data_IF_579615168516
#
_entry.id   IF_579615168516
#
_cell.length_a   1.000
_cell.length_b   1.000
_cell.length_c   1.000
_cell.angle_alpha   90.00
_cell.angle_beta   90.00
_cell.angle_gamma   90.00
#
_symmetry.space_group_name_H-M   'P 1'
#
loop_
_entity.id
_entity.type
_entity.pdbx_description
1 polymer ?
#
# COMPACT_ATOMS: atom_id res chain seq x y z
N UNK A 1 -31.72 -6.66 9.62
CA UNK A 1 -32.55 -8.09 9.28
C UNK A 1 -31.23 -8.17 8.09
N UNK A 2 -31.36 -9.68 8.65
CA UNK A 2 -30.01 -10.22 8.50
C UNK A 2 -30.56 -11.10 7.14
N UNK A 3 -29.90 -11.07 5.85
CA UNK A 3 -30.20 -12.70 4.58
C UNK A 3 -29.15 -13.29 4.77
N UNK A 4 -29.19 -14.52 5.21
CA UNK A 4 -28.55 -15.65 4.92
C UNK A 4 -28.55 -15.67 3.43
N UNK A 5 -27.98 -15.96 2.65
CA UNK A 5 -27.90 -16.84 1.35
C UNK A 5 -26.91 -17.86 1.09
N UNK A 6 -27.01 -18.86 1.79
CA UNK A 6 -26.42 -19.93 1.28
C UNK A 6 -27.45 -20.09 -0.06
N UNK A 7 -26.79 -20.45 -0.94
CA UNK A 7 -27.36 -20.67 -2.40
C UNK A 7 -27.32 -19.14 -3.44
N UNK A 8 -26.25 -19.04 -3.73
CA UNK A 8 -26.18 -18.39 -5.60
C UNK A 8 -24.42 -18.29 -5.73
N UNK A 9 -24.74 -19.08 -6.35
CA UNK A 9 -23.99 -18.99 -8.12
C UNK A 9 -22.28 -19.44 -7.81
N UNK A 10 -21.96 -20.79 -8.20
CA UNK A 10 -20.78 -21.40 -8.88
C UNK A 10 -21.00 -20.79 -10.14
N UNK A 11 -20.56 -20.11 -10.29
CA UNK A 11 -20.19 -19.19 -11.92
C UNK A 11 -18.93 -19.22 -12.00
N UNK A 12 -18.67 -20.28 -12.58
CA UNK A 12 -16.95 -20.07 -13.42
C UNK A 12 -16.95 -19.19 -14.22
N UNK A 13 -15.55 -18.98 -13.90
CA UNK A 13 -15.20 -17.26 -15.06
C UNK A 13 -14.90 -17.46 -16.30
N UNK A 14 -16.08 -17.51 -17.13
CA UNK A 14 -15.60 -17.26 -18.79
C UNK A 14 -16.75 -15.99 -19.11
N UNK A 15 -15.67 -15.04 -18.93
CA UNK A 15 -15.48 -13.87 -19.87
C UNK A 15 -14.91 -13.06 -19.65
N UNK A 16 -13.55 -12.56 -20.64
CA UNK A 16 -13.00 -11.50 -21.03
C UNK A 16 -13.65 -10.22 -20.77
N UNK A 17 -13.63 -9.64 -20.35
CA UNK A 17 -13.70 -7.79 -20.55
C UNK A 17 -12.36 -6.93 -19.32
N UNK A 18 -11.93 -6.35 -20.38
CA UNK A 18 -11.22 -5.41 -20.33
C UNK A 18 -11.35 -4.19 -19.01
N UNK A 19 -10.95 -3.39 -17.74
CA UNK A 19 -10.60 -3.15 -17.19
C UNK A 19 -9.22 -2.54 -16.59
N UNK A 20 -9.13 -1.35 -17.34
CA UNK A 20 -7.62 -0.90 -17.52
C UNK A 20 -6.96 -0.41 -16.30
N UNK A 21 -7.67 0.13 -15.55
CA UNK A 21 -7.70 1.02 -14.68
C UNK A 21 -8.15 0.62 -12.91
N UNK A 22 -8.30 -0.42 -12.59
CA UNK A 22 -8.57 -0.30 -11.11
C UNK A 22 -7.22 -1.15 -10.21
N UNK A 23 -6.12 -0.71 -10.51
CA UNK A 23 -4.97 -1.12 -10.06
C UNK A 23 -4.11 -0.42 -9.67
N UNK A 24 -3.86 0.46 -8.81
CA UNK A 24 -2.49 1.30 -8.34
C UNK A 24 -2.05 1.09 -7.07
N UNK A 25 -3.29 0.79 -6.01
CA UNK A 25 -2.92 0.47 -4.71
C UNK A 25 -2.84 -0.57 -4.08
N UNK A 26 -2.92 -1.86 -4.47
CA UNK A 26 -3.07 -3.35 -4.15
C UNK A 26 -1.58 -3.11 -3.71
N UNK A 27 -0.88 -2.14 -3.33
CA UNK A 27 0.54 -2.92 -3.03
C UNK A 27 0.66 -3.03 -1.36
N UNK A 28 0.92 -4.21 -0.88
CA UNK A 28 0.47 -4.55 0.65
C UNK A 28 -0.56 -5.00 0.79
N UNK A 29 -1.57 -5.77 0.85
CA UNK A 29 -2.90 -6.48 1.32
C UNK A 29 -1.59 -7.49 2.18
N UNK A 30 -2.83 -7.77 3.33
CA UNK A 30 -2.08 -8.91 4.09
C UNK A 30 -2.29 -10.37 4.11
N UNK A 31 -2.96 -10.42 2.72
CA UNK A 31 -2.69 -11.99 2.03
C UNK A 31 -2.71 -11.93 0.84
N UNK A 32 -1.93 -13.33 0.24
CA UNK A 32 -1.78 -13.11 -1.23
C UNK A 32 -2.84 -13.91 -1.51
N UNK A 33 -4.18 -14.23 -1.19
CA UNK A 33 -5.15 -14.59 -1.79
C UNK A 33 -6.51 -14.01 -1.35
N UNK A 34 -7.33 -13.26 -2.29
CA UNK A 34 -8.69 -12.49 -1.62
C UNK A 34 -9.55 -12.53 -2.45
N UNK A 35 -11.05 -12.33 -2.11
CA UNK A 35 -12.03 -12.27 -3.12
C UNK A 35 -12.51 -10.93 -3.29
N UNK A 36 -13.03 -10.57 -4.27
CA UNK A 36 -13.73 -9.62 -4.82
C UNK A 36 -14.96 -9.87 -5.57
N UNK A 37 -16.01 -9.16 -4.60
CA UNK A 37 -17.41 -9.20 -5.14
C UNK A 37 -18.16 -7.73 -5.46
N UNK A 38 -19.05 -7.69 -6.29
CA UNK A 38 -19.71 -6.15 -6.38
C UNK A 38 -21.13 -6.19 -6.72
N UNK A 39 -21.32 -5.64 -5.80
CA UNK A 39 -23.41 -5.90 -5.76
C UNK A 39 -23.65 -4.45 -6.49
N UNK A 40 -24.20 -4.47 -7.82
CA UNK A 40 -24.64 -3.58 -9.13
C UNK A 40 -25.71 -2.93 -8.29
N UNK A 41 -26.48 -3.35 -7.45
CA UNK A 41 -28.00 -2.68 -7.12
C UNK A 41 -27.61 -1.73 -5.88
N UNK A 42 -26.40 -2.33 -4.96
CA UNK A 42 -25.91 -1.32 -3.96
C UNK A 42 -25.16 -0.54 -3.84
N UNK A 43 -24.37 -0.24 -5.39
CA UNK A 43 -23.08 -0.15 -5.46
C UNK A 43 -21.93 -0.02 -4.78
N UNK A 44 -21.48 -0.80 -4.33
CA UNK A 44 -20.85 -1.71 -2.88
C UNK A 44 -19.91 -2.83 -3.30
N UNK A 45 -18.31 -2.49 -3.29
CA UNK A 45 -17.47 -3.44 -4.01
C UNK A 45 -17.01 -4.25 -2.18
N UNK A 46 -17.34 -5.60 -2.38
CA UNK A 46 -16.42 -6.22 -1.46
C UNK A 46 -15.74 -7.12 -1.71
N UNK A 47 -14.44 -7.06 -0.57
CA UNK A 47 -13.54 -7.45 -0.35
C UNK A 47 -12.99 -8.30 1.02
N UNK A 48 -12.82 -9.53 0.56
CA UNK A 48 -12.89 -10.59 1.47
C UNK A 48 -11.35 -10.98 1.46
N UNK A 49 -10.89 -11.07 2.35
CA UNK A 49 -9.27 -12.02 3.00
C UNK A 49 -10.04 -13.57 3.44
N UNK A 50 -11.35 -14.23 3.06
CA UNK A 50 -11.64 -15.66 3.71
C UNK A 50 -12.71 -16.03 2.56
N UNK A 51 -12.43 -17.05 1.73
CA UNK A 51 -13.21 -17.77 0.40
C UNK A 51 -14.99 -17.69 1.23
N UNK A 52 -14.92 -17.68 2.29
CA UNK A 52 -16.51 -17.91 2.71
C UNK A 52 -16.63 -17.32 3.98
N UNK A 53 -16.89 -16.35 3.84
CA UNK A 53 -17.12 -14.78 5.16
C UNK A 53 -18.07 -15.26 5.12
N UNK A 54 -18.21 -15.56 6.96
CA UNK A 54 -19.56 -15.56 7.74
C UNK A 54 -19.22 -14.49 9.13
N UNK A 55 -20.15 -13.66 8.25
CA UNK A 55 -19.67 -12.13 9.66
C UNK A 55 -21.01 -12.18 10.38
N UNK A 56 -20.52 -12.14 12.08
CA UNK A 56 -21.56 -11.78 13.55
C UNK A 56 -21.63 -10.30 13.46
N UNK A 57 -20.58 -9.67 12.63
CA UNK A 57 -20.87 -8.32 13.57
C UNK A 57 -20.56 -7.44 12.06
N UNK A 58 -21.28 -6.29 11.92
CA UNK A 58 -20.70 -5.18 11.32
C UNK A 58 -21.36 -3.89 11.60
N UNK A 59 -20.02 -3.22 11.40
CA UNK A 59 -19.99 -1.28 11.75
C UNK A 59 -19.47 -0.77 10.79
N UNK A 60 -20.02 0.10 10.47
CA UNK A 60 -19.92 1.16 9.39
C UNK A 60 -18.78 2.34 10.26
N UNK A 61 -17.91 2.51 9.45
CA UNK A 61 -17.09 4.14 9.58
C UNK A 61 -17.25 5.02 8.48
N UNK A 62 -17.05 6.35 9.43
CA UNK A 62 -17.25 7.53 9.20
C UNK A 62 -16.51 7.76 7.75
N UNK A 63 -15.55 6.88 7.27
CA UNK A 63 -14.97 6.59 5.86
C UNK A 63 -15.57 6.06 4.68
N UNK A 64 -17.04 5.95 5.41
CA UNK A 64 -17.79 5.02 4.16
C UNK A 64 -17.56 3.34 3.90
N UNK A 65 -16.50 3.10 4.91
CA UNK A 65 -15.73 1.37 5.45
C UNK A 65 -16.99 0.43 6.32
N UNK A 66 -17.63 -0.27 5.70
CA UNK A 66 -18.16 -1.59 6.53
C UNK A 66 -16.93 -2.44 6.96
N UNK A 67 -16.55 -2.39 8.29
CA UNK A 67 -16.10 -3.98 8.85
C UNK A 67 -17.11 -4.84 9.14
N UNK A 68 -16.45 -5.58 8.58
CA UNK A 68 -17.17 -7.27 9.18
C UNK A 68 -16.33 -8.37 9.76
N UNK A 69 -16.44 -8.52 10.76
CA UNK A 69 -15.29 -9.62 11.37
C UNK A 69 -16.60 -10.56 12.73
N UNK A 70 -15.60 -11.55 12.77
CA UNK A 70 -16.62 -12.50 13.96
C UNK A 70 -16.35 -12.37 15.56
N UNK A 71 -16.84 -12.76 16.36
CA UNK A 71 -16.48 -12.60 17.54
C UNK A 71 -15.91 -13.18 18.06
N UNK A 72 -14.63 -12.91 18.51
CA UNK A 72 -13.41 -13.39 19.18
C UNK A 72 -12.20 -13.02 17.94
N UNK A 73 -12.45 -12.01 17.11
CA UNK A 73 -10.86 -11.68 16.29
C UNK A 73 -10.52 -10.52 17.06
N UNK A 74 -9.21 -10.69 17.74
CA UNK A 74 -8.77 -10.07 18.43
C UNK A 74 -8.08 -8.89 17.58
N UNK A 75 -8.82 -7.79 18.00
CA UNK A 75 -7.90 -6.50 17.36
C UNK A 75 -7.17 -6.19 18.40
N UNK A 76 -5.85 -6.35 17.49
CA UNK A 76 -4.16 -6.08 17.78
C UNK A 76 -4.47 -4.80 19.05
N UNK A 77 -3.70 -5.15 20.26
CA UNK A 77 -3.52 -4.35 21.55
C UNK A 77 -2.65 -3.16 20.07
N UNK A 78 -3.23 -1.72 20.56
CA UNK A 78 -2.49 -0.53 20.25
C UNK A 78 -0.38 -1.07 20.51
N UNK A 79 -0.16 -1.10 21.31
CA UNK A 79 1.63 -1.94 21.25
C UNK A 79 1.74 -2.70 20.23
N UNK A 80 0.79 -3.84 19.55
CA UNK A 80 1.21 -4.95 18.57
C UNK A 80 0.57 -3.84 17.16
N UNK A 81 0.46 -2.91 17.07
CA UNK A 81 -0.13 -2.10 16.11
C UNK A 81 1.24 -1.40 15.55
N UNK A 82 1.90 -0.50 16.85
CA UNK A 82 3.74 0.02 16.25
C UNK A 82 4.45 -0.84 16.03
N UNK A 83 4.72 -2.25 16.11
CA UNK A 83 5.31 -3.11 15.27
C UNK A 83 5.19 -2.68 13.90
N UNK A 84 6.40 -3.13 13.47
CA UNK A 84 6.80 -3.18 11.79
C UNK A 84 5.90 -4.77 11.16
N UNK A 85 5.25 -4.60 10.16
CA UNK A 85 4.53 -5.68 9.66
C UNK A 85 5.33 -6.31 8.38
N UNK A 86 6.70 -5.81 8.60
CA UNK A 86 7.48 -6.66 7.45
C UNK A 86 7.87 -7.86 7.88
N UNK A 87 7.80 -8.62 7.58
CA UNK A 87 8.39 -9.90 8.32
C UNK A 87 9.69 -10.28 8.33
N UNK A 88 10.07 -10.68 9.71
CA UNK A 88 11.48 -10.33 10.03
C UNK A 88 11.82 -9.09 10.74
N UNK A 89 11.38 -7.77 10.72
CA UNK A 89 11.69 -6.99 11.03
C UNK A 89 11.59 -6.72 12.38
N UNK A 90 12.50 -6.18 13.39
CA UNK A 90 11.75 -6.50 14.90
C UNK A 90 11.29 -4.23 15.05
N UNK A 91 11.53 -3.90 13.89
CA UNK A 91 11.47 -2.40 14.08
C UNK A 91 9.99 -2.19 14.48
N UNK A 92 9.66 -0.86 14.99
CA UNK A 92 8.53 0.11 15.22
C UNK A 92 8.48 1.14 14.70
N UNK A 93 7.36 1.34 13.94
CA UNK A 93 6.49 2.40 13.38
C UNK A 93 6.72 4.15 14.29
N UNK A 94 7.51 5.40 13.97
CA UNK A 94 7.49 6.29 14.29
C UNK A 94 6.66 7.20 13.74
N UNK A 95 6.56 7.96 14.09
CA UNK A 95 5.70 9.12 13.48
C UNK A 95 6.60 10.47 13.17
N UNK A 96 6.79 10.64 11.43
CA UNK A 96 7.83 11.61 10.75
C UNK A 96 7.12 12.26 9.55
N UNK A 97 7.95 13.52 9.66
CA UNK A 97 7.64 13.87 8.60
C UNK A 97 8.76 13.56 7.51
N UNK A 98 7.83 13.57 6.29
CA UNK A 98 8.75 12.46 5.37
C UNK A 98 8.81 13.84 3.69
N UNK A 99 10.10 12.99 3.31
CA UNK A 99 10.35 13.65 1.68
C UNK A 99 9.30 12.57 0.91
N UNK A 100 7.86 12.89 0.48
CA UNK A 100 7.26 11.69 -0.58
C UNK A 100 7.07 12.48 -2.35
N UNK A 101 7.55 11.13 -3.16
CA UNK A 101 7.73 11.52 -4.31
C UNK A 101 6.65 10.46 -4.88
N UNK A 102 5.49 11.87 -5.51
CA UNK A 102 4.31 10.91 -6.55
C UNK A 102 4.59 11.47 -7.89
N UNK A 103 4.34 10.29 -8.39
CA UNK A 103 4.08 10.18 -10.50
C UNK A 103 2.65 10.31 -10.61
N UNK A 104 2.42 11.21 -11.23
CA UNK A 104 0.77 11.42 -11.57
C UNK A 104 0.56 11.81 -13.19
N UNK A 105 0.18 11.29 -14.01
CA UNK A 105 -0.43 11.84 -15.89
C UNK A 105 1.52 11.93 -16.24
N UNK A 106 2.24 10.80 -15.58
CA UNK A 106 3.67 11.01 -16.09
C UNK A 106 4.40 12.52 -15.82
N UNK A 107 3.96 13.23 -14.94
CA UNK A 107 4.40 14.53 -14.03
C UNK A 107 4.64 14.09 -12.75
N UNK A 108 6.01 14.15 -12.21
CA UNK A 108 6.60 13.19 -10.91
C UNK A 108 6.41 15.10 -9.98
N UNK A 109 6.06 14.89 -8.79
CA UNK A 109 5.90 15.65 -7.65
C UNK A 109 6.55 15.71 -6.54
N UNK A 110 7.29 16.27 -5.82
CA UNK A 110 8.14 16.81 -4.80
C UNK A 110 7.53 16.86 -3.60
N UNK A 111 7.02 16.34 -2.46
CA UNK A 111 5.87 16.71 -1.79
C UNK A 111 6.77 16.53 -0.23
N UNK A 112 7.25 18.14 0.31
CA UNK A 112 7.65 17.99 1.49
C UNK A 112 6.91 17.95 2.30
N UNK A 113 7.41 17.54 3.76
CA UNK A 113 6.62 17.57 5.14
C UNK A 113 5.43 16.64 5.26
N UNK A 114 5.43 15.43 4.42
CA UNK A 114 4.19 15.03 4.04
C UNK A 114 4.02 14.01 5.69
N UNK A 115 3.23 13.74 6.52
CA UNK A 115 3.07 12.77 7.41
C UNK A 115 2.79 11.63 7.26
N UNK A 116 3.79 10.72 8.11
CA UNK A 116 3.61 9.29 7.99
C UNK A 116 4.34 8.77 8.95
N UNK A 117 3.94 7.25 9.26
CA UNK A 117 4.56 6.67 9.89
C UNK A 117 5.91 6.03 9.70
N UNK A 118 6.96 5.67 9.86
CA UNK A 118 8.18 5.19 9.46
C UNK A 118 9.42 4.13 10.53
N UNK A 119 9.54 2.89 10.19
CA UNK A 119 9.70 2.10 10.72
C UNK A 119 11.72 2.24 11.29
N UNK A 120 11.64 2.63 12.00
CA UNK A 120 13.30 2.62 12.75
C UNK A 120 13.78 2.03 12.21
N UNK A 121 14.00 0.44 11.77
CA UNK A 121 14.96 -0.14 10.93
C UNK A 121 14.71 -0.17 9.59
N UNK A 122 13.97 -0.87 9.14
CA UNK A 122 14.09 -0.73 7.39
C UNK A 122 13.57 0.49 6.75
N UNK A 123 12.82 1.18 7.46
CA UNK A 123 12.19 2.38 6.62
C UNK A 123 10.94 1.99 6.05
N UNK A 124 10.48 1.02 6.37
CA UNK A 124 8.63 0.91 5.69
C UNK A 124 8.02 2.11 6.00
N UNK A 125 7.48 2.39 5.24
CA UNK A 125 6.29 4.01 5.44
C UNK A 125 5.03 3.60 5.26
N UNK A 126 4.05 4.23 5.84
CA UNK A 126 2.77 3.87 6.24
C UNK A 126 2.09 5.69 5.83
N UNK A 127 0.74 5.82 5.38
CA UNK A 127 0.58 6.88 5.04
C UNK A 127 -0.92 6.79 5.58
N UNK A 128 -1.59 7.86 6.34
CA UNK A 128 -2.79 7.62 6.63
C UNK A 128 -3.82 7.78 5.69
N UNK A 129 -5.11 7.34 5.04
CA UNK A 129 -5.95 7.83 3.98
C UNK A 129 -6.53 9.23 4.50
N UNK A 130 -6.28 9.45 5.57
CA UNK A 130 -6.54 11.43 5.56
C UNK A 130 -5.09 12.14 5.02
N UNK A 131 -3.76 11.72 5.09
CA UNK A 131 -2.89 12.10 4.37
C UNK A 131 -2.92 11.79 2.60
N UNK A 132 -3.20 10.60 2.44
CA UNK A 132 -3.08 10.32 0.95
C UNK A 132 -4.57 11.05 0.32
N UNK A 133 -5.39 11.22 1.04
CA UNK A 133 -6.27 12.17 0.56
C UNK A 133 -6.10 13.58 0.24
N UNK A 134 -5.49 14.24 1.09
CA UNK A 134 -4.79 15.58 0.96
C UNK A 134 -4.19 15.60 -0.10
N UNK A 135 -3.15 14.69 -0.30
CA UNK A 135 -2.17 14.99 -1.59
C UNK A 135 -3.05 14.78 -2.60
N UNK A 136 -3.67 14.04 -2.87
CA UNK A 136 -5.03 13.89 -3.84
C UNK A 136 -5.88 15.12 -4.29
N UNK A 137 -5.73 15.62 -3.07
CA UNK A 137 -7.00 16.92 -3.42
C UNK A 137 -5.82 18.13 -4.23
N UNK A 138 -4.34 18.05 -3.24
CA UNK A 138 -3.80 19.15 -3.44
C UNK A 138 -3.12 19.06 -5.06
N UNK A 139 -2.95 17.56 -5.45
CA UNK A 139 -2.68 17.31 -7.20
C UNK A 139 -3.62 17.53 -7.87
N UNK A 140 -5.02 17.44 -7.86
CA UNK A 140 -6.37 17.82 -8.35
C UNK A 140 -6.26 19.27 -8.62
N UNK A 141 -6.60 20.09 -7.73
CA UNK A 141 -6.52 21.43 -7.67
C UNK A 141 -5.69 22.36 -8.09
N UNK A 142 -4.48 21.56 -8.98
CA UNK A 142 -3.36 22.05 -10.11
C UNK A 142 -2.60 23.52 -9.33
N UNK A 143 -2.42 23.33 -7.86
CA UNK A 143 -1.95 24.59 -7.06
C UNK A 143 -0.60 24.77 -7.86
N UNK A 144 0.15 25.79 -8.24
CA UNK A 144 1.56 25.98 -8.28
C UNK A 144 2.67 25.49 -6.90
N UNK A 145 3.64 24.51 -7.54
CA UNK A 145 4.29 24.13 -6.55
C UNK A 145 5.23 25.01 -5.68
N UNK A 146 5.67 24.84 -4.37
CA UNK A 146 6.33 26.39 -4.10
C UNK A 146 7.48 26.31 -4.30
N UNK A 147 8.38 25.58 -4.70
CA UNK A 147 10.00 24.77 -5.38
C UNK A 147 10.24 24.26 -6.19
N UNK A 148 10.80 24.50 -7.33
CA UNK A 148 10.77 23.72 -8.61
C UNK A 148 12.49 23.25 -7.40
N UNK A 149 12.44 21.73 -8.42
CA UNK A 149 14.34 20.98 -8.12
C UNK A 149 14.29 20.59 -9.29
N UNK A 150 15.62 20.91 -9.56
CA UNK A 150 16.56 20.54 -10.33
C UNK A 150 16.59 19.18 -10.87
N UNK A 151 15.80 18.29 -11.76
CA UNK A 151 16.27 17.01 -12.22
C UNK A 151 17.36 16.47 -12.78
N UNK A 152 18.60 15.42 -12.37
CA UNK A 152 19.50 15.33 -13.05
C UNK A 152 19.62 13.84 -13.67
N UNK A 153 19.92 13.61 -14.80
CA UNK A 153 20.49 12.04 -15.59
C UNK A 153 21.30 11.42 -15.14
N UNK A 154 21.68 10.34 -14.34
CA UNK A 154 22.87 9.77 -14.04
C UNK A 154 23.18 9.03 -15.62
N UNK A 155 24.27 9.49 -16.28
CA UNK A 155 24.78 8.90 -16.98
C UNK A 155 26.02 7.90 -16.50
N UNK A 156 25.97 6.99 -17.11
CA UNK A 156 26.61 5.81 -16.24
C UNK A 156 27.88 6.24 -16.00
N UNK A 157 28.32 4.87 -14.85
CA UNK A 157 29.57 5.39 -14.62
C UNK A 157 30.29 3.86 -15.07
N UNK A 158 31.49 4.58 -15.44
CA UNK A 158 32.69 3.72 -15.74
C UNK A 158 33.84 3.34 -14.86
N UNK A 159 33.81 2.13 -14.76
CA UNK A 159 34.78 2.09 -13.60
C UNK A 159 36.24 1.49 -14.42
N UNK A 160 36.83 2.39 -14.82
CA UNK A 160 38.11 2.63 -15.31
C UNK A 160 39.54 2.54 -14.62
N UNK A 161 39.02 2.12 -13.13
CA UNK A 161 39.90 1.52 -12.10
C UNK A 161 41.24 0.34 -12.60
N UNK A 162 42.37 1.00 -12.68
CA UNK A 162 43.17 -0.26 -13.13
C UNK A 162 42.99 -1.44 -12.07
N UNK A 163 42.91 -2.61 -12.38
CA UNK A 163 43.17 -3.55 -11.03
C UNK A 163 44.78 -3.59 -11.18
N UNK A 164 45.26 -3.01 -10.35
CA UNK A 164 46.63 -3.23 -9.51
C UNK A 164 46.43 -4.82 -9.55
N UNK A 165 46.73 -5.95 -10.79
CA UNK A 165 47.31 -7.12 -10.49
C UNK A 165 48.29 -7.33 -9.02
N UNK A 166 47.58 -7.64 -8.30
CA UNK A 166 48.20 -8.61 -6.87
C UNK A 166 49.11 -9.87 -7.07
N UNK A 167 50.56 -9.53 -7.58
CA UNK A 167 51.08 -10.54 -7.95
C UNK A 167 51.23 -11.56 -6.65
N UNK A 168 51.09 -12.89 -6.76
CA UNK A 168 50.67 -14.21 -5.88
C UNK A 168 51.48 -14.31 -5.17
N UNK A 169 51.66 -14.59 -3.97
CA UNK A 169 52.93 -14.92 -3.08
C UNK A 169 53.18 -16.38 -3.60
N UNK A 170 54.77 -16.39 -3.78
CA UNK A 170 54.97 -17.78 -4.24
C UNK A 170 54.86 -18.14 -2.89
N UNK A 171 54.18 -19.27 -2.72
CA UNK A 171 54.65 -20.03 -1.49
C UNK A 171 55.47 -21.15 -2.15
N UNK A 172 56.66 -21.08 -1.45
CA UNK A 172 58.09 -22.23 -1.33
C UNK A 172 57.69 -22.71 -0.75
#
# INVERSE_FOLDING_TARGET
MICCFTDCCETKLHDGQNYPNMMTNFIKLPATEFWLDYDADADVVYLHFVEHPASTHSDMRDDGIILDYQEGDTIPTEAEMMKCSIQGCPGEYEDKLIVHVVQRRGEMFLLEHVPAEVCSICGDTLLTPATVKRIEQMLAESQRPAKFVPMYEFTQYHDDTPVLSVSEPNFA
#
